data_IF_683857969537
#
_entry.id   IF_683857969537
#
_cell.length_a   1.000
_cell.length_b   1.000
_cell.length_c   1.000
_cell.angle_alpha   90.00
_cell.angle_beta   90.00
_cell.angle_gamma   90.00
#
_symmetry.space_group_name_H-M   'P 1'
#
loop_
_entity.id
_entity.type
_entity.pdbx_description
1 polymer ?
#
# COMPACT_ATOMS: atom_id res chain seq x y z
N UNK A 1 -2.76 -17.73 1.67
CA UNK A 1 -3.12 -16.89 1.89
C UNK A 1 -4.32 -16.87 3.76
N UNK A 2 -4.98 -16.98 2.98
CA UNK A 2 -6.40 -17.26 5.17
C UNK A 2 -5.07 -17.82 6.00
N UNK A 3 -4.37 -19.20 6.11
CA UNK A 3 -3.26 -19.39 6.39
C UNK A 3 -2.61 -18.72 7.38
N UNK A 4 -1.95 -17.82 6.65
CA UNK A 4 -1.33 -16.58 7.08
C UNK A 4 -1.61 -15.85 7.55
N UNK A 5 -2.88 -15.21 7.41
CA UNK A 5 -3.99 -14.33 8.30
C UNK A 5 -4.21 -15.30 9.46
N UNK A 6 -4.06 -16.24 9.51
CA UNK A 6 -4.86 -17.08 10.97
C UNK A 6 -3.68 -17.43 11.72
N UNK A 7 -2.76 -17.61 11.08
CA UNK A 7 -1.11 -17.97 12.06
C UNK A 7 -1.06 -16.04 12.41
N UNK A 8 -1.12 -14.92 11.88
CA UNK A 8 -1.32 -13.98 12.22
C UNK A 8 -1.90 -13.60 13.36
N UNK A 9 -3.13 -14.33 14.00
CA UNK A 9 -4.39 -14.48 14.97
C UNK A 9 -5.62 -13.23 14.10
N UNK A 10 -5.57 -13.12 13.39
CA UNK A 10 -6.52 -12.12 12.34
C UNK A 10 -7.76 -12.80 12.55
N UNK A 11 -8.98 -12.08 13.24
CA UNK A 11 -10.27 -12.92 13.35
C UNK A 11 -10.82 -13.14 12.16
N UNK A 12 -11.57 -14.41 11.90
CA UNK A 12 -12.19 -14.15 10.54
C UNK A 12 -13.55 -13.79 10.55
N UNK A 13 -13.45 -13.04 9.39
CA UNK A 13 -14.71 -11.85 9.17
C UNK A 13 -13.93 -10.85 8.72
N UNK A 14 -12.88 -10.73 9.32
CA UNK A 14 -12.17 -9.05 9.91
C UNK A 14 -11.24 -8.93 8.47
N UNK A 15 -11.16 -9.91 7.20
CA UNK A 15 -10.37 -9.71 5.92
C UNK A 15 -11.11 -10.52 5.41
N UNK A 16 -10.99 -9.83 4.31
CA UNK A 16 -11.62 -9.88 2.67
C UNK A 16 -10.80 -9.99 1.95
N UNK A 17 -10.32 -10.73 0.99
CA UNK A 17 -9.51 -11.39 -0.26
C UNK A 17 -10.65 -10.82 -1.16
N UNK A 18 -9.96 -9.86 -2.11
CA UNK A 18 -10.86 -9.86 -3.07
C UNK A 18 -10.13 -10.20 -4.64
N UNK A 19 -10.50 -11.59 -5.29
CA UNK A 19 -10.25 -11.37 -6.42
C UNK A 19 -9.89 -10.34 -7.55
N UNK A 20 -9.04 -10.94 -8.93
CA UNK A 20 -8.84 -9.43 -10.21
C UNK A 20 -10.59 -9.00 -10.24
N UNK A 21 -10.25 -7.66 -10.51
CA UNK A 21 -11.42 -6.84 -10.42
C UNK A 21 -10.84 -6.23 -11.88
N UNK A 22 -12.28 -5.70 -12.80
CA UNK A 22 -11.87 -4.46 -13.82
C UNK A 22 -10.60 -3.53 -13.83
N UNK A 23 -9.90 -3.16 -14.53
CA UNK A 23 -9.47 -1.98 -14.13
C UNK A 23 -10.02 -0.43 -13.97
N UNK A 24 -11.31 -0.20 -14.24
CA UNK A 24 -12.08 0.38 -13.82
C UNK A 24 -12.89 0.75 -12.40
N UNK A 25 -12.89 -1.03 -12.00
CA UNK A 25 -13.23 -0.74 -10.99
C UNK A 25 -12.40 -0.52 -9.62
N UNK A 26 -10.96 -0.80 -10.54
CA UNK A 26 -9.85 -0.53 -8.99
C UNK A 26 -10.41 0.56 -8.69
N UNK A 27 -10.27 2.26 -8.95
CA UNK A 27 -10.46 3.40 -7.94
C UNK A 27 -11.60 3.42 -7.19
N UNK A 28 -12.52 2.70 -7.12
CA UNK A 28 -13.76 2.45 -6.67
C UNK A 28 -13.22 2.00 -5.39
N UNK A 29 -12.59 0.61 -5.44
CA UNK A 29 -11.70 -0.02 -4.27
C UNK A 29 -11.13 0.71 -2.85
N UNK A 30 -9.89 1.18 -3.84
CA UNK A 30 -9.59 2.13 -3.74
C UNK A 30 -10.00 3.46 -2.80
N UNK A 31 -10.76 3.78 -3.15
CA UNK A 31 -11.29 5.32 -2.60
C UNK A 31 -12.63 4.55 -1.63
N UNK A 32 -13.27 3.64 -1.69
CA UNK A 32 -14.46 2.79 -0.32
C UNK A 32 -13.03 2.43 0.99
N UNK A 33 -11.86 2.83 0.36
CA UNK A 33 -10.89 2.56 2.06
C UNK A 33 -10.76 3.41 2.89
N UNK A 34 -10.48 3.94 3.82
CA UNK A 34 -10.25 4.61 4.95
C UNK A 34 -8.75 4.90 4.88
N UNK A 35 -7.70 3.79 4.98
CA UNK A 35 -6.26 3.78 4.82
C UNK A 35 -6.28 2.61 3.70
N UNK A 36 -5.08 3.11 2.72
CA UNK A 36 -4.43 2.44 1.95
C UNK A 36 -3.18 2.00 2.17
N UNK A 37 -2.68 0.51 2.10
CA UNK A 37 -0.93 0.32 2.58
C UNK A 37 -0.45 -0.19 1.69
N UNK A 38 0.88 0.20 1.21
CA UNK A 38 1.77 -0.22 0.34
C UNK A 38 2.97 -1.27 0.80
N UNK A 39 2.82 -2.11 1.30
CA UNK A 39 4.11 -2.66 1.92
C UNK A 39 5.02 -2.96 0.59
N UNK A 40 5.90 -2.46 0.54
CA UNK A 40 7.47 -2.84 -0.50
C UNK A 40 8.72 -2.92 0.58
N UNK A 41 9.15 -3.89 -0.51
CA UNK A 41 10.33 -4.82 -0.10
C UNK A 41 11.68 -3.76 -0.14
N UNK A 42 12.45 -3.01 -0.10
CA UNK A 42 13.78 -2.64 -0.58
C UNK A 42 14.51 -2.93 -1.72
N UNK A 43 14.34 -4.59 -1.78
CA UNK A 43 14.67 -5.04 -3.27
C UNK A 43 13.66 -4.91 -4.48
N UNK A 44 12.58 -5.09 -4.06
CA UNK A 44 11.63 -4.53 -5.19
C UNK A 44 11.81 -3.47 -5.79
N UNK A 45 12.47 -2.46 -5.22
CA UNK A 45 12.39 -1.30 -5.49
C UNK A 45 13.96 -0.90 -6.66
N UNK A 46 14.89 -1.65 -6.07
CA UNK A 46 16.47 -1.83 -6.41
C UNK A 46 16.07 -2.63 -8.15
N UNK A 47 15.04 -3.57 -7.83
CA UNK A 47 14.97 -4.42 -9.28
C UNK A 47 13.95 -4.41 -9.91
N UNK A 48 13.19 -3.56 -9.71
CA UNK A 48 12.15 -2.82 -10.83
C UNK A 48 12.60 -1.36 -11.58
N UNK A 49 13.14 -0.97 -10.98
CA UNK A 49 13.67 0.02 -11.83
C UNK A 49 12.95 1.74 -11.41
N UNK A 50 11.48 1.61 -11.04
CA UNK A 50 10.58 2.68 -11.87
C UNK A 50 9.69 2.48 -10.87
N UNK A 51 9.14 3.89 -10.36
CA UNK A 51 7.80 4.64 -9.12
C UNK A 51 6.98 3.47 -9.29
N UNK A 52 6.50 2.82 -8.33
CA UNK A 52 5.39 1.72 -8.08
C UNK A 52 4.05 2.61 -8.62
N UNK A 53 3.75 2.23 -9.92
CA UNK A 53 2.31 2.16 -10.68
C UNK A 53 1.62 2.26 -9.66
N UNK A 54 1.56 1.26 -8.61
CA UNK A 54 0.07 1.57 -7.62
C UNK A 54 0.14 3.01 -6.70
N UNK A 55 1.59 3.54 -6.53
CA UNK A 55 1.41 4.70 -5.65
C UNK A 55 0.68 6.25 -6.10
N UNK A 56 0.96 5.94 -7.86
CA UNK A 56 0.14 7.12 -8.30
C UNK A 56 -1.48 6.95 -8.12
N UNK A 57 -1.48 5.82 -8.31
CA UNK A 57 -3.08 5.47 -8.51
C UNK A 57 -4.14 5.94 -6.83
N UNK A 58 -2.90 5.20 -5.96
CA UNK A 58 -3.06 5.56 -4.54
C UNK A 58 -3.28 6.81 -3.89
N UNK A 59 -2.63 7.91 -4.87
CA UNK A 59 -2.71 9.52 -4.37
C UNK A 59 -3.52 9.96 -5.43
N UNK A 60 -4.23 9.95 -5.98
CA UNK A 60 -4.96 10.10 -7.02
C UNK A 60 -6.35 10.14 -6.18
N UNK A 61 -6.27 8.84 -5.17
CA UNK A 61 -7.97 8.46 -4.78
C UNK A 61 -7.70 9.58 -3.03
N UNK A 62 -6.35 10.47 -2.95
CA UNK A 62 -6.60 11.28 -1.99
C UNK A 62 -7.01 10.34 -0.53
N UNK A 63 -6.79 9.00 -0.28
CA UNK A 63 -6.76 8.25 0.81
C UNK A 63 -5.81 8.26 1.31
N UNK A 64 -5.27 8.45 2.82
CA UNK A 64 -4.50 8.67 3.37
C UNK A 64 -3.82 6.99 3.14
N UNK A 65 -2.27 6.81 3.10
CA UNK A 65 -1.50 6.13 2.71
C UNK A 65 -0.18 5.31 3.87
N UNK A 66 -0.55 4.61 3.70
CA UNK A 66 0.88 4.23 4.57
C UNK A 66 1.55 3.17 4.08
N UNK A 67 2.66 3.65 3.87
CA UNK A 67 3.91 2.83 2.91
C UNK A 67 5.66 2.77 3.64
N UNK A 68 5.93 1.91 3.05
CA UNK A 68 7.46 1.56 4.05
C UNK A 68 7.96 2.61 4.04
N UNK A 69 9.48 2.84 4.68
CA UNK A 69 9.85 3.73 4.63
C UNK A 69 10.96 4.18 3.51
N UNK A 70 11.03 3.70 2.39
CA UNK A 70 12.09 4.52 1.45
C UNK A 70 12.42 5.71 0.72
N UNK A 71 13.23 5.95 0.65
CA UNK A 71 13.40 7.61 0.15
C UNK A 71 13.07 7.95 -1.49
N UNK A 72 12.81 6.78 -2.18
CA UNK A 72 12.20 7.11 -3.47
C UNK A 72 10.34 7.23 -3.50
N UNK A 73 10.12 6.52 -2.22
CA UNK A 73 8.20 6.86 -2.20
C UNK A 73 8.45 8.47 -1.36
N UNK A 74 9.08 8.72 -0.27
CA UNK A 74 9.66 9.49 0.34
C UNK A 74 9.45 11.17 -0.39
N UNK A 75 10.36 11.00 -1.15
CA UNK A 75 10.39 12.32 -2.37
C UNK A 75 9.28 12.70 -2.91
N UNK A 76 8.78 11.54 -3.43
CA UNK A 76 7.37 11.23 -4.53
C UNK A 76 5.81 11.89 -3.00
N UNK A 77 5.65 11.60 -2.06
CA UNK A 77 4.69 11.51 -1.44
C UNK A 77 5.12 13.07 -0.48
N UNK A 78 6.09 13.61 -0.65
CA UNK A 78 6.07 15.14 -0.49
C UNK A 78 5.79 16.42 -1.06
N UNK A 79 5.94 15.41 -2.29
CA UNK A 79 5.88 16.55 -3.82
C UNK A 79 4.73 16.28 -3.84
N UNK A 80 3.47 15.37 -3.44
CA UNK A 80 2.02 15.32 -4.01
C UNK A 80 1.50 15.65 -3.12
N UNK A 81 1.48 16.54 -2.09
CA UNK A 81 0.79 16.98 -0.49
C UNK A 81 0.05 15.47 0.16
N UNK A 82 0.30 14.71 -0.24
CA UNK A 82 -0.66 13.30 0.60
C UNK A 82 0.23 12.93 2.15
N UNK A 83 -1.05 12.87 2.59
CA UNK A 83 -0.50 12.52 4.12
C UNK A 83 -0.55 11.05 4.09
N UNK A 84 1.27 10.86 4.43
CA UNK A 84 1.71 9.68 3.98
C UNK A 84 2.32 9.66 5.75
N UNK A 85 1.62 8.34 6.09
CA UNK A 85 2.50 7.79 7.34
C UNK A 85 3.62 6.50 7.52
N UNK A 86 4.47 6.94 8.32
CA UNK A 86 5.81 5.58 7.54
C UNK A 86 5.47 5.11 9.25
N UNK A 87 5.94 3.52 8.98
CA UNK A 87 6.30 2.78 10.71
C UNK A 87 7.64 3.19 10.50
N UNK A 88 8.54 3.32 11.17
CA UNK A 88 9.76 2.91 11.36
C UNK A 88 10.18 1.57 11.63
N UNK A 89 10.78 1.10 10.39
CA UNK A 89 10.87 -0.49 10.81
C UNK A 89 11.89 -0.64 12.05
N UNK A 90 11.24 -1.53 13.27
CA UNK A 90 12.96 -1.84 13.82
C UNK A 90 13.93 -2.41 13.17
N UNK A 91 15.33 -1.76 13.92
CA UNK A 91 16.35 -2.57 13.46
C UNK A 91 16.07 -4.07 13.95
N UNK A 92 16.49 -5.33 13.11
CA UNK A 92 16.75 -6.12 13.99
C UNK A 92 17.90 -6.15 13.70
#
# INVERSE_FOLDING_TARGET
>A
MLEIASRAGVPEGRIRFVDRVPNTKVPLWLRASDILVLPLSPLYVTWVGEMPLKLFAYMATGVPIVTTNLPSLREVLRQGRTRGWWSRGTPR
#
